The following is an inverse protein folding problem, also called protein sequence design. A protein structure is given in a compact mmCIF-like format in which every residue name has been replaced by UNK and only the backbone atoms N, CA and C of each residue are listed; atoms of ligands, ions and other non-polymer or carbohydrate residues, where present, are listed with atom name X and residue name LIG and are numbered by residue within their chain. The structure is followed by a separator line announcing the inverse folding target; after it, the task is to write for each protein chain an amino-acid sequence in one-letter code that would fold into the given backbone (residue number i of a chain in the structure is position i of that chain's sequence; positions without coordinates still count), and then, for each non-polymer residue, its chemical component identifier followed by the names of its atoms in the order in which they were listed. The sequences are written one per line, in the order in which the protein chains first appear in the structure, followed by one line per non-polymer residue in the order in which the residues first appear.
data_IF_755585444199
#
_entry.id   IF_755585444199
#
_cell.length_a   1.000
_cell.length_b   1.000
_cell.length_c   1.000
_cell.angle_alpha   90.00
_cell.angle_beta   90.00
_cell.angle_gamma   90.00
#
_symmetry.space_group_name_H-M   'P 1'
#
loop_
_entity.id
_entity.type
_entity.pdbx_description
1 polymer ?
#
# COMPACT_ATOMS: atom_id res chain seq x y z
N UNK A 1 17.33 6.39 22.91
CA UNK A 1 17.57 6.69 24.50
C UNK A 1 16.39 6.24 24.82
N UNK A 2 16.38 5.40 25.88
CA UNK A 2 15.46 5.24 26.80
C UNK A 2 15.26 6.31 27.91
N UNK A 3 13.93 7.08 27.88
CA UNK A 3 13.77 8.04 28.93
C UNK A 3 12.40 7.98 29.51
N UNK A 4 11.62 7.07 28.94
CA UNK A 4 10.05 6.11 30.13
C UNK A 4 10.39 5.07 30.50
N UNK A 5 9.97 4.49 31.46
CA UNK A 5 10.60 3.42 32.12
C UNK A 5 9.33 2.35 31.23
N UNK A 6 10.32 1.33 30.67
CA UNK A 6 9.83 0.13 29.63
C UNK A 6 8.36 -0.67 30.46
N UNK A 7 8.27 -0.69 31.80
CA UNK A 7 6.99 -1.15 32.08
C UNK A 7 5.98 -0.22 31.82
N UNK A 8 6.21 0.96 32.33
CA UNK A 8 4.90 1.66 32.01
C UNK A 8 4.40 1.81 30.12
N UNK A 9 5.66 1.80 29.25
CA UNK A 9 5.62 2.24 28.16
C UNK A 9 4.46 0.38 27.70
N UNK A 10 5.14 -0.67 28.00
CA UNK A 10 4.69 -1.65 27.93
C UNK A 10 3.04 -1.71 28.31
N UNK A 11 2.61 -1.44 29.79
CA UNK A 11 1.36 -1.27 29.95
C UNK A 11 0.57 -0.38 29.16
N UNK A 12 0.98 0.73 28.74
CA UNK A 12 0.17 1.45 27.61
C UNK A 12 -0.27 0.50 26.03
N UNK A 13 1.46 -0.19 25.75
CA UNK A 13 1.23 -0.67 24.48
C UNK A 13 0.06 -2.09 24.76
N UNK A 14 0.16 -3.00 25.86
CA UNK A 14 -1.26 -3.84 26.09
C UNK A 14 -2.13 -2.92 26.09
N UNK A 15 -2.54 -1.89 26.50
CA UNK A 15 -3.79 -1.44 26.54
C UNK A 15 -4.40 -1.43 24.65
N UNK A 16 -3.45 -0.60 23.84
CA UNK A 16 -3.69 -0.43 22.96
C UNK A 16 -3.58 -1.42 22.26
N UNK A 17 -3.45 -2.93 22.28
CA UNK A 17 -3.46 -4.67 21.79
C UNK A 17 -4.93 -4.64 22.28
N UNK A 18 -5.36 -4.60 23.41
CA UNK A 18 -6.54 -4.92 24.10
C UNK A 18 -8.28 -4.12 23.38
N UNK A 19 -7.54 -2.73 23.19
CA UNK A 19 -8.66 -2.26 22.15
C UNK A 19 -8.71 -3.02 20.47
N UNK A 20 -7.21 -3.22 20.43
CA UNK A 20 -7.13 -3.87 18.86
C UNK A 20 -7.71 -5.22 18.68
N UNK A 21 -7.44 -6.21 20.25
CA UNK A 21 -8.47 -7.57 20.25
C UNK A 21 -10.37 -7.38 20.41
N UNK A 22 -10.75 -6.28 20.98
CA UNK A 22 -12.31 -6.46 20.89
C UNK A 22 -12.19 -5.85 19.55
N UNK A 23 -11.43 -5.34 18.51
CA UNK A 23 -12.42 -4.67 17.42
C UNK A 23 -11.82 -5.54 15.81
N UNK A 24 -10.97 -6.50 16.39
CA UNK A 24 -10.08 -7.66 15.72
C UNK A 24 -11.17 -8.04 14.36
N UNK A 25 -11.90 -8.32 14.52
CA UNK A 25 -12.90 -9.11 13.33
C UNK A 25 -12.79 -7.35 12.61
N UNK A 26 -13.44 -6.19 13.02
CA UNK A 26 -13.25 -4.80 12.13
C UNK A 26 -12.59 -4.17 11.31
N UNK A 27 -11.08 -4.90 12.30
CA UNK A 27 -9.75 -4.45 11.43
C UNK A 27 -9.58 -5.38 10.66
N UNK A 28 -9.92 -6.99 10.47
CA UNK A 28 -9.82 -7.62 9.13
C UNK A 28 -10.27 -7.52 8.21
N UNK A 29 -11.66 -7.26 8.49
CA UNK A 29 -12.44 -6.24 7.16
C UNK A 29 -11.98 -5.64 6.21
N UNK A 30 -11.39 -4.57 7.23
CA UNK A 30 -10.28 -3.14 6.48
C UNK A 30 -9.59 -3.59 5.90
N UNK A 31 -8.49 -4.94 6.24
CA UNK A 31 -7.86 -5.96 5.52
C UNK A 31 -6.56 -5.53 6.31
N UNK A 32 -6.66 -5.09 7.93
CA UNK A 32 -5.60 -4.75 8.28
C UNK A 32 -5.27 -6.13 9.40
N UNK A 33 -3.76 -6.37 9.32
CA UNK A 33 -3.56 -7.93 9.60
C UNK A 33 -1.85 -7.70 10.75
N UNK A 34 -2.64 -7.90 12.14
CA UNK A 34 -1.45 -8.15 13.29
C UNK A 34 -0.79 -9.04 12.67
N UNK A 35 0.77 -9.08 12.39
CA UNK A 35 1.55 -10.20 11.59
C UNK A 35 2.67 -10.14 13.05
N UNK A 36 2.90 -9.50 13.68
CA UNK A 36 3.53 -10.24 14.93
C UNK A 36 3.85 -9.13 15.95
N UNK A 37 4.42 -9.38 17.02
CA UNK A 37 4.39 -8.61 18.13
C UNK A 37 6.06 -8.94 18.83
N UNK A 38 6.59 -8.01 19.19
CA UNK A 38 8.07 -8.17 19.88
C UNK A 38 8.41 -7.07 21.19
N UNK A 39 8.37 -7.00 22.71
CA UNK A 39 8.44 -5.91 23.44
C UNK A 39 7.02 -5.19 23.18
N UNK A 40 7.84 -4.16 22.68
CA UNK A 40 7.44 -2.50 22.64
C UNK A 40 6.91 -2.03 21.46
N UNK A 41 7.20 -3.40 20.18
CA UNK A 41 7.09 -3.34 18.62
C UNK A 41 5.99 -4.04 18.41
N UNK A 42 5.20 -3.71 17.48
CA UNK A 42 3.82 -4.35 16.87
C UNK A 42 4.63 -4.52 15.51
N UNK A 43 3.90 -5.44 14.17
CA UNK A 43 4.16 -5.54 12.64
C UNK A 43 2.82 -5.78 12.41
N UNK A 44 2.48 -4.47 11.34
CA UNK A 44 0.42 -4.55 11.10
C UNK A 44 1.27 -5.03 9.60
N UNK A 45 0.35 -5.67 8.91
CA UNK A 45 0.10 -5.51 7.46
C UNK A 45 -1.38 -4.90 7.03
N UNK A 46 -1.55 -4.10 5.86
CA UNK A 46 -2.48 -3.50 5.18
C UNK A 46 -2.86 -4.29 4.10
N UNK A 47 -3.68 -4.87 3.74
CA UNK A 47 -4.28 -5.58 2.35
C UNK A 47 -5.27 -4.16 2.09
N UNK A 48 -4.83 -4.22 0.47
CA UNK A 48 -6.13 -3.39 -0.36
C UNK A 48 -6.38 -4.25 -1.29
N UNK A 49 -7.96 -3.87 -2.20
CA UNK A 49 -7.58 -4.54 -2.96
C UNK A 49 -7.41 -4.31 -4.58
N UNK A 50 -6.97 -5.01 -5.28
CA UNK A 50 -6.12 -5.03 -6.63
C UNK A 50 -7.06 -4.89 -7.34
N UNK A 51 -7.98 -4.12 -8.56
CA UNK A 51 -9.27 -4.63 -9.40
C UNK A 51 -8.33 -4.93 -10.57
N UNK A 52 -7.87 -6.27 -10.37
CA UNK A 52 -7.63 -6.83 -11.31
C UNK A 52 -8.56 -7.55 -11.97
N UNK A 53 -9.11 -8.30 -13.09
CA UNK A 53 -9.92 -9.05 -14.17
C UNK A 53 -11.33 -8.81 -12.95
N UNK A 54 -12.27 -9.53 -13.32
CA UNK A 54 -13.66 -10.10 -13.02
C UNK A 54 -14.03 -9.81 -11.49
N UNK A 55 -12.71 -9.91 -10.39
CA UNK A 55 -12.83 -9.96 -9.49
C UNK A 55 -11.50 -8.96 -8.70
N UNK A 56 -12.04 -8.52 -7.26
CA UNK A 56 -10.55 -7.89 -7.10
C UNK A 56 -9.81 -8.88 -5.93
N UNK A 57 -8.53 -8.82 -6.19
CA UNK A 57 -7.69 -9.84 -5.41
C UNK A 57 -6.59 -8.72 -4.56
N UNK A 58 -6.99 -9.88 -3.25
CA UNK A 58 -6.27 -8.96 -2.02
C UNK A 58 -4.81 -8.78 -2.59
N UNK A 59 -4.04 -7.27 -2.15
CA UNK A 59 -2.73 -7.26 -2.12
C UNK A 59 -1.82 -6.81 -1.27
N UNK A 60 -0.62 -7.33 -0.59
CA UNK A 60 -0.11 -6.34 0.49
C UNK A 60 0.20 -4.64 -0.21
N UNK A 61 -0.66 -4.03 0.40
CA UNK A 61 0.20 -2.28 -0.02
C UNK A 61 0.78 -1.85 1.07
N UNK A 62 1.05 -2.03 2.17
CA UNK A 62 2.24 -1.78 3.22
C UNK A 62 2.34 -2.94 4.92
N UNK A 63 3.21 -2.94 4.77
CA UNK A 63 3.79 -3.45 6.36
C UNK A 63 4.03 -2.46 6.92
N UNK A 64 4.21 -2.29 8.38
CA UNK A 64 5.08 -1.65 9.27
C UNK A 64 5.42 -2.02 10.39
N UNK A 65 6.26 -1.71 11.02
CA UNK A 65 6.44 -1.61 11.91
C UNK A 65 6.47 -0.87 13.16
N UNK A 66 5.57 -0.64 14.36
CA UNK A 66 5.17 0.38 14.73
C UNK A 66 6.24 0.58 16.48
N UNK A 67 7.29 1.18 16.77
CA UNK A 67 7.69 1.05 17.94
C UNK A 67 7.36 1.80 19.05
N UNK A 68 6.91 1.64 19.84
CA UNK A 68 6.04 2.24 21.52
C UNK A 68 7.46 2.83 22.10
N UNK A 69 8.32 2.61 22.05
CA UNK A 69 9.34 2.82 23.28
C UNK A 69 9.06 4.51 23.54
N UNK A 70 9.34 5.01 24.68
CA UNK A 70 8.95 6.06 24.91
C UNK A 70 7.40 6.76 24.57
N UNK A 71 7.07 6.02 24.33
CA UNK A 71 5.59 5.93 24.55
C UNK A 71 4.46 6.52 26.53
N UNK A 72 3.94 7.82 26.08
CA UNK A 72 3.51 8.56 25.52
C UNK A 72 4.21 9.99 25.38
N UNK A 73 5.53 10.00 26.19
CA UNK A 73 6.64 11.34 25.76
C UNK A 73 6.47 11.53 24.83
N UNK A 74 7.11 10.52 23.94
CA UNK A 74 7.64 10.49 22.48
C UNK A 74 6.30 9.70 21.77
N UNK A 75 5.80 10.14 20.75
CA UNK A 75 5.28 9.37 19.62
C UNK A 75 6.17 8.06 19.51
N UNK A 76 4.89 6.75 18.68
CA UNK A 76 5.63 5.89 18.13
C UNK A 76 5.99 6.50 17.05
N UNK A 77 7.09 5.62 16.81
CA UNK A 77 7.43 5.26 15.58
C UNK A 77 7.22 4.46 14.45
N UNK A 78 6.95 4.65 13.20
CA UNK A 78 6.59 3.95 12.31
C UNK A 78 7.90 3.88 10.86
N UNK A 79 7.86 2.56 11.18
CA UNK A 79 8.90 1.94 10.34
C UNK A 79 7.89 1.04 9.06
N UNK A 80 8.45 1.34 7.58
CA UNK A 80 7.96 0.09 6.70
C UNK A 80 9.11 -0.42 6.36
N UNK A 81 8.47 -2.48 6.50
CA UNK A 81 9.15 -3.28 6.24
C UNK A 81 8.74 -4.37 5.43
N UNK A 82 9.47 -4.96 5.46
CA UNK A 82 9.65 -6.21 4.09
C UNK A 82 8.51 -7.04 5.52
N UNK A 83 7.29 -7.93 4.87
CA UNK A 83 5.85 -8.67 5.86
C UNK A 83 6.92 -10.12 6.32
N UNK A 84 7.96 -10.52 5.75
CA UNK A 84 8.36 -11.90 5.26
C UNK A 84 10.07 -11.99 6.04
N UNK A 85 10.44 -10.72 5.51
CA UNK A 85 12.00 -10.94 6.29
C UNK A 85 12.07 -10.09 7.39
N UNK A 86 10.96 -8.87 7.82
CA UNK A 86 11.03 -8.04 9.20
C UNK A 86 11.88 -6.81 9.26
N UNK A 87 12.91 -6.26 8.14
CA UNK A 87 13.81 -5.87 7.45
C UNK A 87 12.86 -4.76 6.72
N UNK A 88 13.92 -3.39 6.98
CA UNK A 88 13.10 -2.28 6.24
C UNK A 88 12.97 -2.04 4.82
N UNK A 89 12.20 -2.19 4.11
CA UNK A 89 11.48 -2.35 3.02
C UNK A 89 10.39 -0.81 2.54
N UNK A 90 11.16 -0.30 1.20
CA UNK A 90 10.51 1.05 0.77
C UNK A 90 9.00 0.19 0.47
N UNK A 91 7.92 1.51 0.74
CA UNK A 91 6.58 0.97 -0.04
C UNK A 91 6.06 1.26 -0.91
N UNK A 92 5.71 -0.65 -1.30
CA UNK A 92 5.57 -0.45 -3.21
C UNK A 92 4.42 0.72 -3.44
N UNK A 93 3.69 1.19 -2.30
CA UNK A 93 2.61 2.92 -3.32
C UNK A 93 2.48 3.63 -2.67
N UNK A 94 2.33 4.90 -3.42
CA UNK A 94 2.14 6.11 -2.95
C UNK A 94 0.99 6.26 -2.01
N UNK A 95 1.69 6.88 -0.99
CA UNK A 95 0.36 7.61 0.05
C UNK A 95 -0.56 8.13 -0.47
N UNK A 96 -1.32 8.83 -1.24
CA UNK A 96 -1.85 9.75 -1.67
C UNK A 96 -3.25 10.30 -1.34
N UNK A 97 -3.06 11.55 -0.33
CA UNK A 97 -4.84 11.76 0.22
C UNK A 97 -4.84 13.14 -0.72
N UNK A 98 -6.13 13.45 -0.19
CA UNK A 98 -6.45 14.61 -1.13
C UNK A 98 -6.00 15.90 -0.34
N UNK A 99 -5.60 17.25 -0.59
CA UNK A 99 -5.56 18.86 0.58
C UNK A 99 -6.17 19.29 -0.49
N UNK A 100 -6.30 20.64 0.15
CA UNK A 100 -7.10 21.86 -0.43
C UNK A 100 -6.00 22.14 -1.92
N UNK A 101 -4.87 22.08 -1.52
CA UNK A 101 -3.73 21.98 -2.48
C UNK A 101 -3.70 20.89 -3.54
N UNK A 102 -4.80 20.19 -3.50
CA UNK A 102 -5.11 18.98 -4.87
C UNK A 102 -3.44 17.33 -3.89
N UNK A 103 -3.20 16.26 -4.57
CA UNK A 103 -3.15 15.21 -4.06
C UNK A 103 -1.80 15.33 -3.65
N UNK A 104 -1.28 15.15 -2.15
CA UNK A 104 -0.31 15.35 -1.77
C UNK A 104 0.82 13.50 -1.10
N UNK A 105 1.45 13.02 -1.62
CA UNK A 105 2.16 12.16 -1.03
C UNK A 105 2.17 11.91 0.28
N UNK A 106 1.77 11.47 1.00
CA UNK A 106 2.10 11.32 2.83
C UNK A 106 3.83 10.55 3.03
N UNK A 107 4.09 10.00 2.10
CA UNK A 107 5.21 9.17 2.32
C UNK A 107 6.27 10.01 1.34
N UNK A 108 7.18 10.56 2.81
CA UNK A 108 8.87 11.63 2.12
C UNK A 108 9.61 10.23 2.00
N UNK A 109 10.38 10.06 1.20
CA UNK A 109 10.96 8.73 0.54
C UNK A 109 12.64 9.04 1.44
N UNK A 110 12.86 10.34 2.18
CA UNK A 110 14.07 10.45 2.72
C UNK A 110 14.09 11.20 3.98
N UNK A 111 13.94 10.35 5.01
CA UNK A 111 14.45 11.41 6.63
C UNK A 111 15.66 11.82 6.64
N UNK A 112 15.83 13.29 7.00
CA UNK A 112 17.36 13.66 7.10
C UNK A 112 18.19 12.75 7.68
N UNK A 113 17.79 12.00 9.14
CA UNK A 113 18.80 11.79 9.72
C UNK A 113 18.60 9.53 9.74
N UNK A 114 17.49 9.78 9.11
CA UNK A 114 17.85 7.58 8.40
C UNK A 114 17.76 7.35 7.32
N UNK A 115 17.85 8.35 6.44
CA UNK A 115 18.08 8.22 4.56
C UNK A 115 16.65 7.14 4.67
N UNK A 116 15.76 6.80 4.90
CA UNK A 116 14.52 5.99 5.06
C UNK A 116 13.48 6.60 4.39
N UNK A 117 12.41 5.89 3.69
CA UNK A 117 11.01 6.76 3.55
C UNK A 117 10.39 6.60 5.10
N UNK A 118 9.49 7.78 5.25
CA UNK A 118 8.76 7.43 6.31
C UNK A 118 7.72 7.84 6.10
N UNK A 119 6.53 7.47 6.47
CA UNK A 119 5.08 8.11 6.81
C UNK A 119 4.94 9.87 7.51
N UNK A 120 4.78 10.67 6.68
CA UNK A 120 4.65 11.85 7.47
C UNK A 120 3.39 12.64 7.63
N UNK A 121 2.93 11.85 8.69
CA UNK A 121 1.71 12.66 9.42
C UNK A 121 1.78 13.17 10.78
N UNK A 122 1.16 14.06 11.40
CA UNK A 122 1.47 13.99 12.94
C UNK A 122 0.81 12.82 14.24
N UNK A 123 1.79 12.73 14.98
CA UNK A 123 0.93 11.04 15.96
C UNK A 123 2.27 10.43 15.66
N UNK A 124 3.50 10.48 14.41
CA UNK A 124 4.27 9.79 14.16
C UNK A 124 5.67 10.30 14.42
N UNK A 125 6.50 9.60 15.28
CA UNK A 125 7.59 10.31 15.21
C UNK A 125 8.67 10.92 14.58
N UNK A 126 9.09 9.92 13.41
CA UNK A 126 9.54 10.85 12.05
C UNK A 126 8.75 11.92 11.66
N UNK A 127 7.67 12.19 11.54
CA UNK A 127 6.88 13.30 11.44
C UNK A 127 7.38 14.57 12.45
N UNK A 128 7.40 14.61 13.81
CA UNK A 128 7.92 15.46 14.56
C UNK A 128 9.49 16.17 15.00
N UNK A 129 10.41 14.74 14.35
CA UNK A 129 11.57 15.20 14.39
C UNK A 129 11.86 16.01 13.05
N UNK A 130 11.45 15.81 12.11
CA UNK A 130 11.41 16.13 11.07
C UNK A 130 11.36 18.31 11.09
N UNK A 131 12.56 17.98 10.14
CA UNK A 131 12.97 20.05 10.51
C UNK A 131 12.12 21.00 9.78
N UNK A 132 11.32 20.30 9.37
CA UNK A 132 10.19 21.08 8.45
C UNK A 132 8.79 21.08 9.35
N UNK A 133 8.81 20.38 10.38
CA UNK A 133 8.03 20.35 11.42
C UNK A 133 7.96 20.79 12.92
N UNK A 134 9.26 21.32 12.80
CA UNK A 134 9.93 21.81 14.22
C UNK A 134 8.72 22.52 14.82
N UNK A 135 8.28 23.28 14.60
CA UNK A 135 7.00 23.91 15.40
C UNK A 135 5.77 23.44 16.19
N UNK A 136 5.54 22.24 15.53
CA UNK A 136 4.34 21.32 15.63
C UNK A 136 4.85 20.26 16.62
N UNK A 137 4.77 20.48 17.92
CA UNK A 137 5.39 19.36 18.59
C UNK A 137 3.88 18.34 19.46
N UNK A 138 5.10 17.24 19.28
CA UNK A 138 4.34 16.28 20.06
C UNK A 138 3.47 16.34 21.37
N UNK A 139 4.03 17.17 22.19
CA UNK A 139 3.29 17.46 23.41
C UNK A 139 1.62 18.13 22.94
N UNK A 140 1.27 18.76 22.08
CA UNK A 140 0.41 19.68 21.57
C UNK A 140 -0.90 18.66 20.60
N UNK A 141 -0.12 17.03 20.27
CA UNK A 141 -1.08 16.04 20.02
C UNK A 141 -1.25 15.10 20.74
N UNK A 142 -0.55 14.90 21.93
CA UNK A 142 -0.54 13.66 22.86
C UNK A 142 -1.94 13.22 23.40
N UNK A 143 -2.87 14.00 24.31
CA UNK A 143 -3.88 14.13 24.15
C UNK A 143 -4.58 13.51 23.21
N UNK A 144 -4.55 13.70 22.13
CA UNK A 144 -5.53 13.63 20.94
C UNK A 144 -5.86 12.34 20.31
N UNK A 145 -5.17 11.48 20.71
CA UNK A 145 -5.43 10.28 20.42
C UNK A 145 -4.67 9.83 18.73
N UNK A 146 -4.00 10.57 18.04
CA UNK A 146 -3.12 10.66 17.08
C UNK A 146 -1.58 9.88 17.71
N UNK A 147 -1.62 9.56 17.95
CA UNK A 147 -0.26 8.67 18.08
C UNK A 147 -0.80 7.20 18.57
N UNK A 148 -2.34 6.86 18.61
CA UNK A 148 -2.75 5.37 19.20
C UNK A 148 -2.50 4.54 18.24
N UNK A 149 -2.68 2.99 18.26
CA UNK A 149 -2.36 2.19 17.37
C UNK A 149 -3.63 2.19 15.88
N UNK A 150 -4.54 2.40 17.14
CA UNK A 150 -5.34 2.56 15.53
C UNK A 150 -5.72 3.39 14.79
N UNK A 151 -5.31 4.98 15.30
CA UNK A 151 -5.63 6.04 14.70
C UNK A 151 -4.08 6.16 13.56
N UNK A 152 -3.16 5.43 13.81
CA UNK A 152 -2.05 5.34 12.89
C UNK A 152 -2.48 4.21 11.85
N UNK A 153 -3.08 3.08 12.28
CA UNK A 153 -3.03 2.23 11.02
C UNK A 153 -4.40 2.65 10.12
N UNK A 154 -5.71 3.31 10.86
CA UNK A 154 -6.16 4.39 9.82
C UNK A 154 -6.26 5.12 8.93
N UNK A 155 -4.96 5.84 9.38
CA UNK A 155 -4.45 6.77 8.42
C UNK A 155 -3.52 6.08 7.32
N UNK A 156 -2.81 5.26 7.64
CA UNK A 156 -2.38 4.39 6.94
C UNK A 156 -2.67 3.55 5.70
N UNK A 157 -3.63 2.75 6.03
CA UNK A 157 -4.81 2.28 5.44
C UNK A 157 -5.78 3.01 4.70
N UNK A 158 -6.32 4.20 4.92
CA UNK A 158 -6.40 4.90 4.06
C UNK A 158 -5.73 6.00 2.56
N UNK A 159 -4.28 6.02 3.31
CA UNK A 159 -3.48 6.50 2.41
C UNK A 159 -3.19 5.77 1.10
N UNK A 160 -2.70 4.20 1.70
CA UNK A 160 -2.16 3.08 1.03
C UNK A 160 -3.19 2.00 0.67
N UNK A 161 -4.19 1.39 1.04
CA UNK A 161 -5.05 0.79 0.58
C UNK A 161 -6.34 0.72 0.54
N UNK A 162 -7.22 1.52 0.92
CA UNK A 162 -8.32 2.18 0.40
C UNK A 162 -9.02 1.72 -0.58
N UNK A 163 -8.05 2.75 -1.50
CA UNK A 163 -8.51 3.34 -2.70
C UNK A 163 -7.36 2.74 -4.08
N UNK A 164 -6.96 1.32 -4.10
CA UNK A 164 -6.10 0.97 -5.22
C UNK A 164 -7.02 1.22 -6.80
N UNK A 165 -6.28 1.78 -7.78
CA UNK A 165 -6.81 1.78 -8.77
C UNK A 165 -6.19 0.54 -9.55
N UNK A 166 -4.94 0.23 -9.26
CA UNK A 166 -4.37 -1.23 -10.11
C UNK A 166 -2.93 -0.72 -10.20
N UNK A 167 -2.11 -1.91 -11.20
CA UNK A 167 -0.87 -1.92 -11.25
C UNK A 167 -0.65 -1.14 -12.17
N UNK A 168 0.92 -0.23 -12.03
CA UNK A 168 1.13 0.56 -13.29
C UNK A 168 2.70 -0.39 -13.41
N UNK A 169 2.92 -0.20 -15.07
CA UNK A 169 4.16 -1.77 -15.11
C UNK A 169 4.86 -0.28 -16.25
N UNK A 170 6.13 -0.19 -15.21
CA UNK A 170 7.58 0.29 -16.04
C UNK A 170 8.55 -0.56 -16.59
N UNK A 171 8.52 -0.54 -18.20
CA UNK A 171 9.83 -1.11 -18.65
C UNK A 171 10.95 -0.06 -18.60
N UNK A 172 11.97 -0.45 -17.96
CA UNK A 172 13.07 0.59 -18.65
C UNK A 172 14.23 -0.21 -19.00
N UNK A 173 14.52 -0.22 -20.47
CA UNK A 173 15.57 -0.80 -20.97
C UNK A 173 16.99 0.01 -20.74
N UNK A 174 17.64 -0.80 -19.48
CA UNK A 174 19.30 -0.88 -19.59
C UNK A 174 20.28 -1.38 -20.16
N UNK A 175 20.85 -1.26 -20.64
CA UNK A 175 22.17 -1.55 -21.86
C UNK A 175 22.66 -3.53 -21.57
N UNK A 176 21.63 -3.92 -21.89
CA UNK A 176 21.86 -5.88 -21.78
C UNK A 176 21.07 -6.22 -20.85
N UNK A 177 19.99 -5.06 -20.08
CA UNK A 177 18.61 -5.75 -19.27
C UNK A 177 17.41 -4.86 -19.50
N UNK A 178 16.90 -5.57 -19.21
CA UNK A 178 15.21 -5.34 -18.87
C UNK A 178 14.80 -5.30 -17.40
N UNK A 179 14.51 -3.93 -17.34
CA UNK A 179 13.79 -3.79 -15.75
C UNK A 179 12.93 -3.86 -15.51
N UNK A 180 11.76 -4.36 -15.50
CA UNK A 180 10.78 -4.46 -14.91
C UNK A 180 10.31 -3.84 -13.65
N UNK A 181 8.93 -3.04 -13.73
CA UNK A 181 9.38 -2.03 -12.25
C UNK A 181 7.43 -2.20 -12.01
N UNK A 182 7.11 -2.83 -11.41
CA UNK A 182 5.81 -2.77 -10.41
C UNK A 182 5.14 -1.88 -9.87
N UNK A 183 4.46 -1.07 -9.96
CA UNK A 183 4.02 -0.28 -8.69
C UNK A 183 2.26 0.21 -8.39
N UNK A 184 2.37 -0.41 -7.13
CA UNK A 184 0.79 -0.10 -6.83
C UNK A 184 -0.04 1.50 -7.20
N UNK A 185 -0.86 1.38 -7.75
CA UNK A 185 -1.35 3.12 -7.82
C UNK A 185 -2.53 3.27 -6.87
N UNK A 186 -2.59 4.21 -5.95
CA UNK A 186 -4.31 4.56 -5.71
C UNK A 186 -4.75 5.69 -5.80
N UNK A 187 -6.01 5.83 -5.89
CA UNK A 187 -6.74 7.47 -5.78
C UNK A 187 -6.72 7.94 -5.03
N UNK A 188 -6.27 9.18 -4.52
CA UNK A 188 -7.03 10.46 -3.27
C UNK A 188 -7.96 9.98 -3.12
N UNK A 189 -8.56 9.88 -1.83
CA UNK A 189 -9.79 10.75 -1.54
C UNK A 189 -11.10 9.74 -2.23
N UNK A 190 -12.58 10.74 -2.08
CA UNK A 190 -13.95 10.06 -2.66
C UNK A 190 -13.75 10.04 -4.24
N UNK A 191 -13.21 10.11 -4.66
CA UNK A 191 -13.13 10.14 -6.07
C UNK A 191 -12.53 8.82 -6.70
N UNK A 192 -12.13 7.96 -6.19
CA UNK A 192 -11.65 6.34 -5.88
C UNK A 192 -13.52 5.86 -6.82
N UNK A 193 -14.56 5.72 -6.42
CA UNK A 193 -16.10 5.21 -7.60
C UNK A 193 -15.65 5.54 -8.61
N UNK A 194 -15.44 6.76 -8.96
CA UNK A 194 -16.11 7.08 -10.07
C UNK A 194 -14.97 6.44 -10.92
N UNK A 195 -13.65 6.98 -10.46
CA UNK A 195 -12.45 6.13 -11.37
C UNK A 195 -12.11 4.44 -11.80
N UNK A 196 -12.90 3.70 -10.67
CA UNK A 196 -13.18 2.61 -10.62
C UNK A 196 -13.72 2.38 -11.85
N UNK A 197 -15.42 2.65 -11.43
CA UNK A 197 -16.69 3.13 -12.52
C UNK A 197 -15.67 2.87 -13.99
N UNK A 198 -14.87 4.41 -14.35
CA UNK A 198 -14.36 4.31 -15.82
C UNK A 198 -13.66 3.37 -15.90
N UNK A 199 -12.35 2.69 -15.10
CA UNK A 199 -11.62 1.93 -15.20
C UNK A 199 -12.38 0.56 -15.96
N UNK A 200 -13.17 0.20 -15.08
CA UNK A 200 -14.15 -0.96 -15.32
C UNK A 200 -14.50 -0.72 -16.52
N UNK A 201 -15.34 0.43 -17.07
CA UNK A 201 -15.87 0.74 -18.56
C UNK A 201 -14.82 0.56 -19.52
N UNK A 202 -13.54 1.11 -19.85
CA UNK A 202 -12.28 1.28 -20.29
C UNK A 202 -12.32 -0.01 -20.50
N UNK A 203 -11.68 -0.87 -19.29
CA UNK A 203 -11.56 -2.33 -19.36
C UNK A 203 -12.48 -3.52 -20.20
N UNK A 204 -13.58 -3.03 -20.25
CA UNK A 204 -14.47 -3.77 -20.57
C UNK A 204 -14.89 -3.18 -21.98
N UNK A 205 -14.47 -1.91 -22.84
CA UNK A 205 -14.51 -1.58 -23.90
C UNK A 205 -13.21 -2.39 -24.69
N UNK A 206 -11.95 -2.07 -23.91
CA UNK A 206 -10.90 -2.58 -24.69
C UNK A 206 -11.10 -4.42 -24.53
N UNK A 207 -11.79 -5.13 -23.87
CA UNK A 207 -12.11 -6.62 -24.28
C UNK A 207 -13.03 -6.79 -25.40
N UNK A 208 -14.18 -5.61 -25.60
CA UNK A 208 -15.25 -6.09 -26.66
C UNK A 208 -14.14 -5.58 -27.80
N UNK A 209 -13.67 -4.34 -27.83
CA UNK A 209 -12.58 -4.04 -29.09
C UNK A 209 -11.55 -6.01 -29.56
N UNK A 210 -10.75 -5.87 -28.31
CA UNK A 210 -10.23 -7.24 -28.78
C UNK A 210 -10.91 -8.38 -29.21
N UNK A 211 -12.14 -8.67 -28.51
CA UNK A 211 -12.90 -9.75 -28.69
C UNK A 211 -13.39 -9.99 -30.47
N UNK A 212 -13.28 -8.47 -31.29
CA UNK A 212 -14.33 -7.87 -32.77
C UNK A 212 -12.86 -8.03 -33.22
N UNK A 213 -11.59 -8.12 -32.64
CA UNK A 213 -10.44 -7.62 -33.42
C UNK A 213 -9.59 -8.63 -33.57
N UNK A 214 -9.79 -10.12 -32.84
CA UNK A 214 -8.86 -11.15 -33.09
C UNK A 214 -9.81 -12.78 -33.69
N UNK A 215 -9.62 -12.02 -35.09
CA UNK A 215 -9.83 -12.97 -35.53
C UNK A 215 -8.54 -13.81 -36.24
N UNK A 216 -8.24 -15.28 -35.52
CA UNK A 216 -7.04 -16.14 -35.69
C UNK A 216 -6.99 -15.93 -37.38
N UNK A 217 -7.94 -15.81 -38.49
CA UNK A 217 -7.20 -15.94 -39.45
C UNK A 217 -6.74 -14.44 -40.51
N UNK A 218 -6.20 -13.96 -39.79
CA UNK A 218 -5.35 -12.64 -40.20
C UNK A 218 -3.71 -12.48 -39.61
N UNK A 219 -3.31 -13.52 -38.72
CA UNK A 219 -1.88 -13.70 -38.44
C UNK A 219 -1.11 -14.13 -39.65
N UNK A 220 0.04 -13.78 -39.73
CA UNK A 220 0.76 -14.52 -40.80
C UNK A 220 0.92 -15.65 -40.44
N UNK A 221 1.40 -17.09 -41.06
CA UNK A 221 1.92 -18.06 -40.71
C UNK A 221 2.62 -18.36 -39.81
N UNK A 222 3.74 -17.73 -40.03
CA UNK A 222 5.20 -17.55 -39.25
C UNK A 222 5.15 -16.80 -37.75
N UNK A 223 3.98 -15.87 -37.57
CA UNK A 223 3.30 -15.41 -36.22
C UNK A 223 2.56 -16.35 -35.69
N UNK A 224 2.25 -17.34 -36.29
CA UNK A 224 1.24 -18.19 -35.58
C UNK A 224 1.92 -19.81 -35.05
N UNK A 225 3.21 -19.99 -36.10
CA UNK A 225 4.33 -20.98 -35.39
C UNK A 225 4.84 -20.27 -34.45
N UNK A 226 5.13 -19.15 -34.30
CA UNK A 226 6.45 -18.70 -33.69
C UNK A 226 5.29 -18.49 -31.88
N UNK A 227 3.70 -18.28 -31.83
CA UNK A 227 3.02 -18.37 -30.99
C UNK A 227 2.62 -19.97 -30.15
N UNK A 228 2.87 -20.91 -31.30
CA UNK A 228 2.22 -22.54 -31.36
C UNK A 228 1.10 -22.57 -31.07
N UNK A 229 0.16 -21.23 -32.08
CA UNK A 229 -0.79 -21.72 -32.13
C UNK A 229 -1.20 -22.72 -33.81
N UNK A 230 -1.63 -24.00 -33.59
CA UNK A 230 -2.39 -24.79 -34.33
C UNK A 230 -3.28 -24.47 -35.28
N UNK A 231 -3.11 -24.12 -36.50
CA UNK A 231 -4.21 -23.40 -37.59
C UNK A 231 -4.82 -24.88 -37.51
N UNK A 232 -6.43 -24.40 -37.48
CA UNK A 232 -7.83 -25.04 -37.73
C UNK A 232 -7.73 -26.00 -39.09
N UNK A 233 -7.67 -27.12 -38.99
CA UNK A 233 -7.58 -28.09 -40.61
C UNK A 233 -8.76 -27.48 -41.19
N UNK A 234 -8.61 -27.30 -43.10
CA UNK A 234 -9.69 -26.82 -43.88
C UNK A 234 -10.53 -27.81 -43.81
N UNK A 235 -11.97 -27.17 -43.62
CA UNK A 235 -12.86 -28.05 -43.93
C UNK A 235 -12.94 -28.84 -45.12
N UNK A 236 -13.12 -30.57 -44.56
CA UNK A 236 -12.93 -31.62 -45.74
C UNK A 236 -14.51 -31.39 -47.25
N UNK A 237 -13.84 -31.13 -48.58
CA UNK A 237 -14.91 -30.35 -49.22
C UNK A 237 -15.99 -31.58 -49.14
N UNK A 238 -17.04 -31.17 -49.31
CA UNK A 238 -18.65 -32.57 -49.76
C UNK A 238 -17.67 -33.57 -51.01
N UNK A 239 -18.49 -34.45 -50.87
CA UNK A 239 -18.33 -35.31 -51.77
C UNK A 239 -19.49 -35.34 -52.95
#
# INVERSE_FOLDING_TARGET
MIVVDPDVTRLKLERELELWRENEETYRRRGWILLGRKELEVDIGFLGRLPIGAQPIPAMTACVRIDFTNFDLEPPSVEFINAFTGEYAPPPVQALVDTDQGPRDLVVHSHPDTNRAFFCVPGIRQYHNHPQHSGDSWLLHRETQKGSLATICDRIWRAMARNLLGVQVQLQTLPGQLQIQLRLVNAPGEVAPALWEQARQTEEAARTAQAGAVSPQGLPPEVMAALGIVAPAPPEAPE
#
